data_IF_997425562765
#
_entry.id   IF_997425562765
#
_cell.length_a   1.000
_cell.length_b   1.000
_cell.length_c   1.000
_cell.angle_alpha   90.00
_cell.angle_beta   90.00
_cell.angle_gamma   90.00
#
_symmetry.space_group_name_H-M   'P 1'
#
loop_
_entity.id
_entity.type
_entity.pdbx_description
1 polymer ?
#
# COMPACT_ATOMS: atom_id res chain seq x y z
N UNK A 1 11.84 4.97 -6.61
CA UNK A 1 11.83 5.19 -4.80
C UNK A 1 11.12 4.21 -4.05
N UNK A 2 11.82 4.19 -2.54
CA UNK A 2 11.30 3.56 -1.14
C UNK A 2 10.09 4.49 -0.95
N UNK A 3 9.21 4.02 -0.74
CA UNK A 3 7.89 4.44 -0.16
C UNK A 3 7.27 4.01 1.02
N UNK A 4 6.75 4.57 1.93
CA UNK A 4 6.49 3.91 3.23
C UNK A 4 4.84 4.54 3.51
N UNK A 5 4.13 3.76 3.15
CA UNK A 5 2.28 3.90 3.52
C UNK A 5 1.81 3.74 4.23
N UNK A 6 1.29 4.60 5.92
CA UNK A 6 0.65 3.90 7.08
C UNK A 6 -0.48 3.97 7.19
N UNK A 7 -1.24 3.25 6.22
CA UNK A 7 -2.42 2.80 6.08
C UNK A 7 -3.49 2.23 4.69
N UNK A 8 -3.81 1.00 5.24
CA UNK A 8 -4.28 -0.27 3.95
C UNK A 8 -5.87 0.12 3.71
N UNK A 9 -6.53 1.56 3.83
CA UNK A 9 -7.67 1.96 4.05
C UNK A 9 -7.90 2.50 2.20
N UNK A 10 -9.02 2.27 1.90
CA UNK A 10 -9.14 3.43 0.26
C UNK A 10 -8.49 4.13 -0.17
N UNK A 11 -7.96 4.85 0.67
CA UNK A 11 -6.64 5.90 0.22
C UNK A 11 -5.51 5.19 -0.08
N UNK A 12 -5.25 4.85 0.82
CA UNK A 12 -3.36 4.02 0.78
C UNK A 12 -2.98 2.96 0.20
N UNK A 13 -4.23 2.42 -0.52
CA UNK A 13 -4.51 0.83 -1.19
C UNK A 13 -4.30 1.77 -2.30
N UNK A 14 -4.99 2.69 -3.07
CA UNK A 14 -5.04 3.33 -4.32
C UNK A 14 -3.69 4.19 -4.73
N UNK A 15 -3.02 5.13 -3.42
CA UNK A 15 -2.13 5.59 -3.83
C UNK A 15 -0.91 4.45 -3.99
N UNK A 16 -0.78 3.40 -3.18
CA UNK A 16 -0.16 2.49 -3.18
C UNK A 16 0.05 1.90 -4.76
N UNK A 17 -1.33 1.27 -5.07
CA UNK A 17 -1.17 0.78 -6.83
C UNK A 17 -0.68 2.22 -7.33
N UNK A 18 -1.09 3.05 -7.68
CA UNK A 18 -0.27 4.26 -7.99
C UNK A 18 1.09 4.05 -8.50
N UNK A 19 1.55 4.11 -6.83
CA UNK A 19 3.34 4.37 -7.00
C UNK A 19 3.85 3.06 -7.69
N UNK A 20 3.44 1.81 -6.99
CA UNK A 20 3.91 0.33 -7.86
C UNK A 20 3.91 0.38 -9.30
N UNK A 21 2.55 0.92 -9.74
CA UNK A 21 2.61 0.81 -11.07
C UNK A 21 3.70 1.99 -11.64
N UNK A 22 4.24 3.02 -11.22
CA UNK A 22 5.73 3.96 -11.53
C UNK A 22 6.77 3.08 -11.65
N UNK A 23 6.75 1.82 -11.03
CA UNK A 23 8.08 1.10 -10.70
C UNK A 23 8.73 1.80 -9.12
N UNK A 24 7.63 2.27 -8.75
CA UNK A 24 8.19 2.39 -6.72
C UNK A 24 8.14 1.03 -5.92
N UNK A 25 9.23 0.99 -5.32
CA UNK A 25 9.18 0.08 -4.30
C UNK A 25 8.30 0.67 -2.80
N UNK A 26 7.37 0.11 -3.28
CA UNK A 26 6.10 0.27 -1.54
C UNK A 26 5.95 -0.77 -0.64
N UNK A 27 6.10 -0.50 0.50
CA UNK A 27 5.36 -0.84 1.62
C UNK A 27 4.44 -0.16 2.25
N UNK A 28 3.31 -1.06 2.55
CA UNK A 28 2.20 -0.74 3.55
C UNK A 28 1.81 -1.20 4.48
N UNK A 29 1.75 -0.54 5.55
CA UNK A 29 1.80 -1.03 7.03
C UNK A 29 0.12 -0.57 7.62
N UNK A 30 -0.45 -1.45 8.17
CA UNK A 30 -1.71 -1.23 8.77
C UNK A 30 -1.86 -2.30 9.93
N UNK A 31 -2.65 -1.29 11.00
CA UNK A 31 -2.73 -2.56 12.33
C UNK A 31 -3.75 -3.44 11.68
N UNK A 32 -4.52 -3.69 10.74
CA UNK A 32 -5.72 -4.55 10.46
C UNK A 32 -5.31 -5.35 9.14
N UNK A 33 -4.89 -6.55 9.89
CA UNK A 33 -4.28 -7.76 9.18
C UNK A 33 -5.08 -7.87 7.62
N UNK A 34 -6.60 -7.62 7.58
CA UNK A 34 -7.39 -8.11 6.68
C UNK A 34 -7.32 -7.28 5.62
N UNK A 35 -6.79 -5.82 6.19
CA UNK A 35 -6.42 -4.57 5.02
C UNK A 35 -5.43 -4.84 4.63
N UNK A 36 -4.34 -5.20 5.32
CA UNK A 36 -2.93 -5.56 4.78
C UNK A 36 -2.76 -6.94 3.49
N UNK A 37 -3.73 -8.08 3.72
CA UNK A 37 -4.00 -9.20 3.07
C UNK A 37 -4.41 -8.46 1.85
N UNK A 38 -5.48 -7.47 1.93
CA UNK A 38 -5.69 -7.06 0.54
C UNK A 38 -4.83 -6.17 -0.15
N UNK A 39 -3.98 -5.67 0.21
CA UNK A 39 -3.23 -5.14 -0.87
C UNK A 39 -2.39 -5.61 -1.20
N UNK A 40 -1.90 -7.11 -0.50
CA UNK A 40 -0.69 -8.26 -1.37
C UNK A 40 -1.28 -8.37 -2.18
N UNK A 41 -2.69 -8.71 -2.82
CA UNK A 41 -3.57 -9.56 -3.59
C UNK A 41 -3.34 -8.47 -4.71
#
# INVERSE_FOLDING_TARGET
>A
MNVIICGAGQVGFNIARYLSSENNDVTVIDRSPELVQRVSG
#
